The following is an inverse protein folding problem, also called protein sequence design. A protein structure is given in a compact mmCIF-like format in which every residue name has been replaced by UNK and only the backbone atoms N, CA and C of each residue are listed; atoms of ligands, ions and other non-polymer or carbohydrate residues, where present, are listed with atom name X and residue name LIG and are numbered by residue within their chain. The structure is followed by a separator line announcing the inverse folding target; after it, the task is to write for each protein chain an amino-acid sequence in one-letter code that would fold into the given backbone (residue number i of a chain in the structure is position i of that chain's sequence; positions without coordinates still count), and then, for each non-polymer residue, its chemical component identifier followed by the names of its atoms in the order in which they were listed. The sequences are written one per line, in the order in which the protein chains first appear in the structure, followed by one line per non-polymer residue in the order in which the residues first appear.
data_IF_210132299731
#
_entry.id   IF_210132299731
#
_cell.length_a   1.000
_cell.length_b   1.000
_cell.length_c   1.000
_cell.angle_alpha   90.00
_cell.angle_beta   90.00
_cell.angle_gamma   90.00
#
_symmetry.space_group_name_H-M   'P 1'
#
loop_
_entity.id
_entity.type
_entity.pdbx_description
1 polymer ?
#
# COMPACT_ATOMS: atom_id res chain seq x y z
N UNK A 1 18.94 -3.37 -5.86
CA UNK A 1 17.74 -3.35 -4.82
C UNK A 1 16.45 -3.07 -5.66
N UNK A 2 15.55 -3.95 -6.25
CA UNK A 2 14.11 -3.00 -6.79
C UNK A 2 13.68 -2.04 -5.24
N UNK A 3 13.24 -1.16 -5.93
CA UNK A 3 12.73 -0.16 -4.90
C UNK A 3 11.21 -0.77 -3.94
N UNK A 4 11.07 -1.66 -4.23
CA UNK A 4 9.68 -2.15 -3.89
C UNK A 4 10.12 -3.17 -3.11
N UNK A 5 11.10 -3.86 -2.74
CA UNK A 5 11.51 -4.98 -1.42
C UNK A 5 11.13 -4.11 -0.36
N UNK A 6 11.44 -2.27 -0.17
CA UNK A 6 11.05 -1.64 1.43
C UNK A 6 9.55 -1.27 1.19
N UNK A 7 8.72 -1.94 0.66
CA UNK A 7 7.15 -1.68 1.02
C UNK A 7 6.59 -2.61 2.09
N UNK A 8 6.99 -3.71 1.86
CA UNK A 8 5.92 -4.79 3.03
C UNK A 8 6.90 -6.12 3.07
N UNK A 9 6.68 -6.98 4.01
CA UNK A 9 7.08 -8.68 3.79
C UNK A 9 7.01 -8.94 2.37
N UNK A 10 8.22 -9.96 2.36
CA UNK A 10 8.37 -10.63 0.72
C UNK A 10 7.39 -11.11 0.09
N UNK A 11 6.55 -11.78 0.65
CA UNK A 11 5.40 -12.75 0.60
C UNK A 11 4.26 -12.10 -0.12
N UNK A 12 3.92 -10.85 0.51
CA UNK A 12 3.04 -9.98 0.27
C UNK A 12 3.54 -8.98 -0.84
N UNK A 13 4.94 -8.77 -1.26
CA UNK A 13 4.93 -7.96 -2.08
C UNK A 13 5.12 -9.16 -3.60
N UNK A 14 5.43 -10.30 -3.33
CA UNK A 14 5.02 -11.71 -4.51
C UNK A 14 3.51 -11.57 -4.79
N UNK A 15 2.65 -11.23 -4.18
CA UNK A 15 1.62 -11.41 -4.30
C UNK A 15 0.68 -10.13 -4.59
N UNK A 16 0.96 -8.63 -4.23
CA UNK A 16 0.18 -7.98 -4.57
C UNK A 16 0.97 -6.75 -5.25
N UNK A 17 2.10 -6.84 -5.37
CA UNK A 17 3.12 -6.57 -6.33
C UNK A 17 2.63 -6.11 -8.17
N UNK A 18 2.19 -7.03 -8.88
CA UNK A 18 1.80 -6.24 -9.52
C UNK A 18 0.13 -5.40 -9.37
N UNK A 19 -0.50 -5.61 -8.40
CA UNK A 19 -2.15 -5.03 -8.34
C UNK A 19 -1.24 -3.69 -8.11
N UNK A 20 -0.21 -3.01 -7.82
CA UNK A 20 -0.22 -1.91 -7.89
C UNK A 20 0.54 -1.24 -9.20
N UNK A 21 0.90 -1.85 -10.41
CA UNK A 21 0.45 -1.31 -11.56
C UNK A 21 -0.84 -1.29 -12.23
N UNK A 22 -1.64 -2.20 -12.21
CA UNK A 22 -3.02 -1.81 -12.15
C UNK A 22 -3.67 -0.59 -11.89
N UNK A 23 -4.41 -0.16 -13.24
CA UNK A 23 -5.23 0.93 -13.47
C UNK A 23 -5.74 1.60 -12.28
N UNK A 24 -6.72 0.34 -11.49
CA UNK A 24 -7.59 0.64 -10.28
C UNK A 24 -6.81 1.04 -9.14
N UNK A 25 -5.63 0.69 -9.09
CA UNK A 25 -4.71 1.13 -7.67
C UNK A 25 -4.26 2.01 -7.73
N UNK A 26 -3.87 2.32 -9.18
CA UNK A 26 -3.51 3.47 -9.42
C UNK A 26 -4.58 4.78 -9.25
N UNK A 27 -5.97 4.46 -9.60
CA UNK A 27 -6.41 5.35 -9.51
C UNK A 27 -7.27 5.35 -8.00
N UNK A 28 -7.34 4.36 -6.95
CA UNK A 28 -7.39 4.56 -5.66
C UNK A 28 -6.53 5.57 -4.96
N UNK A 29 -5.10 5.23 -5.30
CA UNK A 29 -4.30 5.66 -5.19
C UNK A 29 -4.12 7.86 -5.01
N UNK A 30 -4.60 7.99 -6.10
CA UNK A 30 -4.77 8.89 -6.21
C UNK A 30 -6.12 9.59 -5.86
N UNK A 31 -7.19 9.06 -5.82
CA UNK A 31 -8.30 9.58 -5.20
C UNK A 31 -7.48 9.44 -3.28
N UNK A 32 -7.38 8.80 -2.80
CA UNK A 32 -6.83 8.47 -1.17
C UNK A 32 -5.83 9.89 -1.19
N UNK A 33 -4.95 10.22 -2.16
CA UNK A 33 -3.85 11.47 -1.74
C UNK A 33 -4.31 12.73 -2.01
N UNK A 34 -5.58 12.87 -2.62
CA UNK A 34 -7.04 13.99 -3.04
C UNK A 34 -7.65 14.38 -1.71
N UNK A 35 -7.76 13.11 -1.07
CA UNK A 35 -8.33 13.20 0.04
C UNK A 35 -7.57 13.80 1.10
N UNK A 36 -6.08 13.25 1.39
CA UNK A 36 -5.28 13.76 2.23
C UNK A 36 -5.23 14.92 1.84
N UNK A 37 -5.03 15.53 1.01
CA UNK A 37 -4.58 17.00 0.61
C UNK A 37 -5.96 17.96 0.97
N UNK A 38 -7.27 17.62 1.00
CA UNK A 38 -8.51 18.32 1.00
C UNK A 38 -8.75 18.31 2.75
N UNK A 39 -7.31 17.98 3.59
CA UNK A 39 -7.66 18.21 5.05
C UNK A 39 -8.81 16.98 6.05
N UNK A 40 -9.00 15.82 4.99
CA UNK A 40 -9.96 14.85 5.66
C UNK A 40 -9.56 13.83 6.86
N UNK A 41 -9.97 13.97 7.58
CA UNK A 41 -9.57 13.13 8.70
C UNK A 41 -9.83 11.93 8.59
N UNK A 42 -8.22 11.35 7.88
CA UNK A 42 -8.76 9.42 7.67
C UNK A 42 -7.92 8.68 8.84
N UNK A 43 -8.04 7.60 8.53
CA UNK A 43 -7.82 6.80 9.38
C UNK A 43 -7.48 5.42 9.03
N UNK A 44 -6.60 4.84 9.39
CA UNK A 44 -5.41 4.75 10.11
C UNK A 44 -4.31 5.50 9.68
N UNK A 45 -3.43 6.36 10.04
CA UNK A 45 -2.31 7.55 9.93
C UNK A 45 -1.60 6.90 8.54
N UNK A 46 -1.22 7.75 7.56
CA UNK A 46 -1.01 7.59 6.53
C UNK A 46 0.51 6.70 6.10
N UNK A 47 1.24 6.01 7.28
CA UNK A 47 2.16 5.30 7.35
C UNK A 47 1.20 4.35 7.88
N UNK A 48 0.12 3.33 8.54
CA UNK A 48 -0.03 2.78 9.01
C UNK A 48 -0.73 1.50 7.99
N UNK A 49 -1.14 2.30 6.97
CA UNK A 49 -2.08 2.04 6.02
C UNK A 49 -1.74 0.39 5.54
N UNK A 50 0.08 0.24 5.15
CA UNK A 50 -0.11 -1.11 4.78
C UNK A 50 0.95 -1.85 6.09
N UNK A 51 0.58 -1.43 7.45
CA UNK A 51 1.04 -2.09 8.40
C UNK A 51 0.95 -3.73 8.73
N UNK A 52 -0.12 -3.86 8.41
CA UNK A 52 -0.29 -5.70 8.76
C UNK A 52 0.17 -6.12 7.56
N UNK A 53 0.46 -6.18 6.11
CA UNK A 53 1.19 -6.61 5.31
C UNK A 53 2.83 -6.74 5.41
N UNK A 54 3.17 -5.83 6.52
CA UNK A 54 4.82 -5.29 7.21
C UNK A 54 5.03 -6.26 8.03
N UNK A 55 3.56 -6.58 8.40
CA UNK A 55 3.92 -7.59 9.89
C UNK A 55 3.97 -9.03 9.99
N UNK A 56 3.23 -9.01 8.69
CA UNK A 56 2.49 -10.31 8.93
C UNK A 56 2.92 -11.27 7.49
N UNK A 57 3.38 -12.91 7.26
CA UNK A 57 3.58 -13.19 6.20
C UNK A 57 2.48 -13.65 6.06
N UNK A 58 2.32 -13.76 4.89
CA UNK A 58 1.15 -14.01 3.30
C UNK A 58 0.87 -15.86 3.92
N UNK A 59 2.82 -16.38 3.88
CA UNK A 59 2.33 -17.91 3.68
C UNK A 59 2.42 -18.72 5.17
N UNK A 60 1.54 -18.09 6.32
CA UNK A 60 1.97 -18.81 7.25
C UNK A 60 0.44 -18.12 7.97
#
# INVERSE_FOLDING_TARGET
MDSKDFFMEKSWARVLGEEFEKEYMKNLQKFLISEIESNQIIYPPKDLIFNAFCKTPYDK
#
